data_IF_207058758511
#
_entry.id   IF_207058758511
#
_cell.length_a   1.000
_cell.length_b   1.000
_cell.length_c   1.000
_cell.angle_alpha   90.00
_cell.angle_beta   90.00
_cell.angle_gamma   90.00
#
_symmetry.space_group_name_H-M   'P 1'
#
loop_
_entity.id
_entity.type
_entity.pdbx_description
1 polymer ?
#
# COMPACT_ATOMS: atom_id res chain seq x y z
N UNK A 1 35.84 -38.18 -21.75
CA UNK A 1 35.82 -37.29 -21.55
C UNK A 1 34.35 -35.67 -22.20
N UNK A 2 33.66 -36.32 -23.38
CA UNK A 2 32.86 -35.13 -23.68
C UNK A 2 31.00 -35.44 -23.57
N UNK A 3 30.92 -36.49 -22.91
CA UNK A 3 30.12 -36.81 -22.56
C UNK A 3 29.22 -36.26 -21.33
N UNK A 4 30.28 -36.55 -20.05
CA UNK A 4 30.25 -36.11 -18.72
C UNK A 4 30.14 -34.61 -19.02
N UNK A 5 30.37 -33.48 -19.73
CA UNK A 5 30.81 -31.98 -19.90
C UNK A 5 29.19 -31.69 -20.50
N UNK A 6 28.84 -32.62 -21.22
CA UNK A 6 27.11 -32.37 -21.93
C UNK A 6 26.15 -32.34 -21.11
N UNK A 7 25.85 -33.45 -20.40
CA UNK A 7 25.19 -33.83 -18.99
C UNK A 7 25.24 -32.49 -17.90
N UNK A 8 26.48 -32.11 -17.52
CA UNK A 8 26.45 -30.90 -16.51
C UNK A 8 25.89 -29.88 -17.46
N UNK A 9 26.33 -29.50 -18.59
CA UNK A 9 26.03 -27.90 -19.54
C UNK A 9 24.40 -28.35 -19.32
N UNK A 10 23.32 -29.21 -20.06
CA UNK A 10 22.08 -29.34 -20.04
C UNK A 10 21.40 -29.35 -18.56
N UNK A 11 21.59 -29.81 -17.27
CA UNK A 11 21.30 -29.54 -15.73
C UNK A 11 21.57 -28.13 -15.39
N UNK A 12 22.43 -27.26 -15.68
CA UNK A 12 22.32 -25.72 -15.49
C UNK A 12 21.35 -25.42 -16.06
N UNK A 13 21.27 -25.48 -17.33
CA UNK A 13 20.38 -24.60 -17.99
C UNK A 13 18.70 -24.90 -17.36
N UNK A 14 18.60 -25.93 -16.99
CA UNK A 14 17.05 -26.56 -16.27
C UNK A 14 17.06 -25.56 -14.93
N UNK A 15 18.05 -25.69 -14.08
CA UNK A 15 17.79 -24.92 -12.77
C UNK A 15 17.70 -23.30 -13.01
N UNK A 16 18.39 -22.73 -14.13
CA UNK A 16 17.93 -21.19 -14.59
C UNK A 16 16.86 -21.10 -14.70
N UNK A 17 16.59 -21.93 -16.00
CA UNK A 17 14.70 -21.82 -16.34
C UNK A 17 14.30 -21.99 -15.39
N UNK A 18 13.83 -22.68 -14.26
CA UNK A 18 12.86 -23.00 -12.72
C UNK A 18 13.30 -22.19 -11.88
N UNK A 19 14.07 -20.94 -11.81
CA UNK A 19 14.29 -20.29 -10.97
C UNK A 19 13.75 -18.48 -11.79
N UNK A 20 13.75 -18.55 -12.89
CA UNK A 20 13.06 -17.48 -13.83
C UNK A 20 11.91 -17.48 -14.01
N UNK A 21 11.29 -18.76 -13.88
CA UNK A 21 9.58 -18.64 -13.44
C UNK A 21 9.16 -18.33 -11.82
N UNK A 22 9.97 -18.67 -10.90
CA UNK A 22 9.89 -18.35 -9.62
C UNK A 22 9.82 -16.88 -9.25
N UNK A 23 11.11 -16.05 -9.96
CA UNK A 23 10.79 -15.29 -9.88
C UNK A 23 9.76 -13.45 -10.25
N UNK A 24 9.38 -14.46 -11.69
CA UNK A 24 7.92 -13.94 -12.09
C UNK A 24 6.82 -13.96 -11.38
N UNK A 25 6.52 -14.77 -10.22
CA UNK A 25 5.59 -15.32 -9.05
C UNK A 25 5.44 -14.20 -8.19
N UNK A 26 6.67 -13.52 -7.61
CA UNK A 26 7.35 -12.86 -7.11
C UNK A 26 7.05 -11.36 -7.57
N UNK A 27 6.25 -11.31 -8.71
CA UNK A 27 5.79 -9.49 -8.93
C UNK A 27 4.59 -9.38 -8.10
N UNK A 28 4.47 -8.91 -6.96
CA UNK A 28 3.89 -8.78 -6.16
C UNK A 28 2.53 -8.33 -6.34
N UNK A 29 1.58 -9.32 -5.67
CA UNK A 29 0.21 -9.59 -5.85
C UNK A 29 -0.65 -7.92 -5.40
N UNK A 30 -0.76 -6.88 -5.94
CA UNK A 30 -1.61 -6.08 -5.80
C UNK A 30 -2.53 -5.40 -6.32
N UNK A 31 -3.70 -4.62 -5.21
CA UNK A 31 -4.93 -4.28 -5.38
C UNK A 31 -5.30 -3.57 -6.43
N UNK A 32 -6.00 -3.13 -7.19
CA UNK A 32 -6.48 -2.00 -8.31
C UNK A 32 -7.03 -1.12 -7.09
N UNK A 33 -6.43 0.11 -7.02
CA UNK A 33 -7.02 1.01 -6.50
C UNK A 33 -8.22 2.49 -7.30
N UNK A 34 -9.05 2.05 -7.06
CA UNK A 34 -9.91 3.69 -7.11
C UNK A 34 -9.97 4.89 -6.63
N UNK A 35 -9.70 4.14 -4.99
CA UNK A 35 -9.57 5.90 -4.33
C UNK A 35 -9.10 5.02 -2.85
N UNK A 36 -8.23 6.22 -2.50
CA UNK A 36 -7.79 5.92 -0.89
C UNK A 36 -8.29 7.41 -0.54
N UNK A 37 -8.53 6.98 0.95
CA UNK A 37 -9.66 7.82 2.11
C UNK A 37 -8.98 8.23 3.31
N UNK A 38 -8.76 9.23 3.64
CA UNK A 38 -8.38 9.86 5.44
C UNK A 38 -9.51 9.82 6.18
N UNK A 39 -9.92 9.22 7.21
CA UNK A 39 -11.04 9.42 7.98
C UNK A 39 -10.83 9.85 8.92
N UNK A 40 -10.78 11.21 9.53
CA UNK A 40 -10.92 11.71 10.94
C UNK A 40 -12.00 11.20 12.11
N UNK A 41 -11.43 9.67 12.49
CA UNK A 41 -12.73 9.48 13.62
C UNK A 41 -12.37 9.82 15.22
N UNK A 42 -11.66 11.07 15.44
CA UNK A 42 -11.24 11.62 16.36
C UNK A 42 -12.22 12.63 16.82
N UNK A 43 -12.17 12.91 17.96
CA UNK A 43 -13.44 14.42 18.82
C UNK A 43 -12.80 15.32 17.93
N UNK A 44 -11.22 15.64 17.89
CA UNK A 44 -10.79 16.87 17.24
C UNK A 44 -10.57 17.76 16.03
N UNK A 45 -9.98 18.72 15.58
CA UNK A 45 -9.40 18.93 14.40
C UNK A 45 -8.30 17.83 14.43
N UNK A 46 -7.92 17.47 12.83
CA UNK A 46 -6.14 17.23 12.79
C UNK A 46 -5.77 18.36 11.71
N UNK A 47 -4.97 18.44 11.91
CA UNK A 47 -4.26 19.40 10.93
C UNK A 47 -2.51 18.72 10.33
N UNK A 48 -2.68 19.35 8.84
CA UNK A 48 -1.82 19.18 8.25
C UNK A 48 -1.52 17.56 7.72
N UNK A 49 -2.65 17.04 7.53
CA UNK A 49 -2.94 15.51 7.61
C UNK A 49 -2.12 15.00 6.33
N UNK A 50 -1.45 13.92 6.13
CA UNK A 50 -0.78 13.71 4.68
C UNK A 50 -0.22 12.20 4.87
N UNK A 51 -0.64 11.15 3.77
CA UNK A 51 -0.32 10.40 3.76
C UNK A 51 0.57 10.40 2.60
N UNK A 52 2.10 9.40 3.09
CA UNK A 52 3.12 9.31 1.75
C UNK A 52 3.54 7.92 1.57
N UNK A 53 3.11 7.16 -0.08
CA UNK A 53 3.09 5.88 -0.23
C UNK A 53 4.21 5.38 -0.65
N UNK A 54 4.79 4.69 -0.26
CA UNK A 54 6.21 4.44 -0.86
C UNK A 54 6.32 2.90 -1.19
N UNK A 55 7.63 2.62 -1.77
CA UNK A 55 8.39 3.45 -2.71
C UNK A 55 7.79 4.73 -3.82
N UNK A 56 6.50 4.55 -4.20
CA UNK A 56 6.13 5.26 -4.81
C UNK A 56 6.13 6.72 -4.98
N UNK A 57 6.08 7.42 -3.57
CA UNK A 57 6.48 8.82 -3.18
C UNK A 57 4.74 9.61 -3.81
N UNK A 58 3.52 8.90 -3.85
CA UNK A 58 2.30 9.24 -4.14
C UNK A 58 1.91 9.64 -2.49
N UNK A 59 1.36 11.00 -2.86
CA UNK A 59 1.37 12.03 -1.60
C UNK A 59 -0.25 12.54 -1.93
N UNK A 60 -1.27 12.33 -0.90
CA UNK A 60 -2.38 12.78 -0.54
C UNK A 60 -2.10 13.50 0.90
N UNK A 61 -2.69 14.96 0.86
CA UNK A 61 -2.50 16.05 2.29
C UNK A 61 -3.52 16.69 1.95
N UNK A 62 -4.31 17.38 3.74
CA UNK A 62 -5.24 18.51 3.63
C UNK A 62 -4.44 19.35 4.82
N UNK A 63 -4.83 20.37 5.14
CA UNK A 63 -4.75 21.35 6.03
C UNK A 63 -5.28 20.69 7.24
N UNK A 64 -6.69 20.53 7.10
CA UNK A 64 -7.16 20.45 8.18
C UNK A 64 -8.47 19.56 7.73
N UNK A 65 -8.65 18.79 8.57
CA UNK A 65 -9.52 17.75 8.41
C UNK A 65 -10.59 17.51 9.66
N UNK A 66 -11.81 18.00 9.68
CA UNK A 66 -12.66 17.89 10.62
C UNK A 66 -13.10 17.06 11.40
N UNK A 67 -13.66 16.41 12.81
CA UNK A 67 -14.27 15.31 13.20
C UNK A 67 -15.40 14.92 12.59
N UNK A 68 -15.19 13.64 12.11
CA UNK A 68 -15.84 12.30 11.81
C UNK A 68 -16.11 12.95 10.17
N UNK A 69 -14.98 13.47 9.87
CA UNK A 69 -14.94 14.08 8.25
C UNK A 69 -13.95 13.28 6.76
N UNK A 70 -14.49 12.93 6.07
CA UNK A 70 -13.07 12.62 5.51
C UNK A 70 -12.73 12.78 4.42
N UNK A 71 -11.16 12.64 3.75
CA UNK A 71 -10.72 13.61 3.12
C UNK A 71 -10.11 12.12 1.86
N UNK A 72 -10.92 12.97 0.47
CA UNK A 72 -10.68 11.21 -0.79
C UNK A 72 -9.30 12.02 -1.48
N UNK A 73 -9.12 11.01 -1.89
CA UNK A 73 -7.72 10.82 -2.88
C UNK A 73 -7.67 10.01 -4.17
N UNK A 74 -8.74 10.92 -5.03
CA UNK A 74 -8.74 9.92 -6.58
C UNK A 74 -8.06 9.21 -7.12
N UNK A 75 -7.91 7.86 -7.03
CA UNK A 75 -7.01 7.10 -8.08
C UNK A 75 -7.81 7.10 -9.37
N UNK A 76 -6.94 6.63 -10.78
CA UNK A 76 -7.40 6.52 -11.91
C UNK A 76 -7.59 4.87 -11.96
N UNK A 77 -7.94 4.46 -11.28
CA UNK A 77 -7.70 2.59 -11.79
C UNK A 77 -6.56 2.51 -11.67
N UNK A 78 -5.19 2.52 -10.82
CA UNK A 78 -3.95 1.91 -10.90
C UNK A 78 -3.74 1.05 -9.62
N UNK A 79 -2.58 0.22 -10.06
CA UNK A 79 -2.53 -0.60 -9.08
C UNK A 79 -1.95 -0.19 -7.66
N UNK A 80 -2.26 -0.41 -6.98
CA UNK A 80 -1.42 -0.08 -5.75
C UNK A 80 -0.14 -0.79 -5.09
N UNK A 81 1.21 0.14 -5.94
CA UNK A 81 2.87 -0.04 -5.93
C UNK A 81 3.24 -0.10 -4.62
N UNK A 82 2.54 0.28 -3.99
CA UNK A 82 3.39 1.14 -2.57
C UNK A 82 3.14 -0.07 -1.68
N UNK A 83 4.13 -0.54 -0.99
CA UNK A 83 4.61 -1.27 -0.10
C UNK A 83 3.91 -0.94 1.16
N UNK A 84 3.91 0.08 2.05
CA UNK A 84 3.44 0.75 3.19
C UNK A 84 3.49 2.52 2.58
N UNK A 85 2.72 2.84 3.46
CA UNK A 85 2.11 4.49 3.73
C UNK A 85 2.95 4.79 5.32
N UNK A 86 3.22 6.23 5.13
CA UNK A 86 3.74 7.05 6.23
C UNK A 86 2.59 7.96 6.45
N UNK A 87 1.67 7.81 7.31
CA UNK A 87 0.44 9.25 7.66
C UNK A 87 1.65 10.23 8.63
N UNK A 88 1.07 11.34 8.95
CA UNK A 88 1.21 12.34 9.67
C UNK A 88 0.33 13.37 10.27
N UNK A 89 0.17 13.77 10.85
CA UNK A 89 -0.61 14.89 11.33
C UNK A 89 -0.11 15.64 12.60
N UNK A 90 -0.76 16.67 13.03
CA UNK A 90 -0.81 17.19 14.14
C UNK A 90 -2.41 17.51 14.69
N UNK A 91 -2.56 17.59 16.00
CA UNK A 91 -3.83 17.53 16.86
C UNK A 91 -4.04 19.56 17.18
N UNK A 92 -5.08 19.52 17.81
CA UNK A 92 -5.48 20.97 18.24
C UNK A 92 -4.70 21.46 19.09
N UNK A 93 -4.05 19.97 19.94
CA UNK A 93 -2.83 20.63 21.21
C UNK A 93 -1.25 21.03 20.34
N UNK A 94 -1.65 21.05 18.92
CA UNK A 94 -0.32 21.01 18.39
C UNK A 94 0.79 20.14 18.39
N UNK A 95 0.26 18.76 18.88
CA UNK A 95 1.31 17.57 19.33
C UNK A 95 1.36 17.26 17.86
N UNK A 96 2.14 16.71 17.04
CA UNK A 96 2.47 16.19 15.77
C UNK A 96 2.64 14.67 15.74
N UNK A 97 2.12 13.59 15.46
CA UNK A 97 2.65 12.08 14.86
C UNK A 97 2.74 11.43 13.54
N UNK A 98 3.46 10.42 14.18
CA UNK A 98 3.40 9.62 12.61
C UNK A 98 3.35 8.70 12.87
N UNK A 99 2.93 7.55 12.07
CA UNK A 99 2.44 6.19 11.52
C UNK A 99 3.15 5.55 10.43
N UNK A 100 3.66 4.46 10.31
CA UNK A 100 3.96 3.97 9.37
C UNK A 100 3.49 2.49 9.36
N UNK A 101 2.57 2.20 8.21
CA UNK A 101 1.50 1.41 8.32
C UNK A 101 2.15 0.36 6.65
N UNK A 102 2.56 -0.83 6.79
CA UNK A 102 2.11 -1.76 5.82
C UNK A 102 0.91 -2.08 4.89
N UNK A 103 1.13 -1.84 3.35
CA UNK A 103 -0.30 -1.88 2.34
C UNK A 103 -0.63 -3.56 2.62
N UNK A 104 -1.34 -3.69 2.43
CA UNK A 104 -1.90 -5.54 2.48
C UNK A 104 -1.89 -5.73 1.02
N UNK A 105 -1.15 -7.15 0.71
CA UNK A 105 -0.84 -7.54 -0.43
C UNK A 105 -2.16 -8.36 -0.98
N UNK A 106 -2.49 -8.57 -2.78
CA UNK A 106 -3.57 -8.97 -2.92
C UNK A 106 -3.24 -10.64 -2.97
N UNK A 107 -3.02 -11.45 -1.93
CA UNK A 107 -2.68 -13.09 -1.83
C UNK A 107 -3.45 -14.04 -2.88
N UNK A 108 -4.60 -13.52 -2.72
CA UNK A 108 -6.02 -13.87 -3.19
C UNK A 108 -6.31 -14.23 -4.94
N UNK A 109 -5.14 -12.50 -4.97
CA UNK A 109 -5.35 -12.57 -7.13
C UNK A 109 -7.07 -11.91 -6.95
N UNK A 110 -7.59 -10.94 -6.16
CA UNK A 110 -8.59 -10.85 -6.21
C UNK A 110 -8.35 -9.55 -7.25
N UNK A 111 -9.16 -9.52 -8.90
CA UNK A 111 -9.15 -8.78 -9.89
C UNK A 111 -10.16 -6.97 -9.71
N UNK A 112 -11.40 -7.90 -8.57
CA UNK A 112 -11.83 -6.33 -8.25
C UNK A 112 -11.41 -4.91 -7.83
N UNK A 113 -11.47 -3.76 -8.18
CA UNK A 113 -10.88 -2.51 -7.50
C UNK A 113 -11.07 -2.68 -6.21
N UNK A 114 -10.45 -1.90 -5.70
CA UNK A 114 -10.34 -1.66 -3.79
C UNK A 114 -10.69 0.45 -3.82
N UNK A 115 -11.16 0.59 -2.81
CA UNK A 115 -11.04 1.70 -2.18
C UNK A 115 -10.27 1.06 0.05
N UNK A 116 -9.25 2.08 -0.64
CA UNK A 116 -8.46 2.20 0.86
C UNK A 116 -8.75 3.37 1.57
N UNK A 117 -9.54 2.68 3.01
CA UNK A 117 -9.63 4.07 3.89
C UNK A 117 -8.87 3.58 5.07
N UNK A 118 -7.85 4.80 5.33
CA UNK A 118 -6.97 5.33 6.60
C UNK A 118 -8.06 5.79 7.27
N UNK A 119 -8.29 5.06 8.84
CA UNK A 119 -9.12 5.62 9.94
C UNK A 119 -7.83 6.23 10.83
N UNK A 120 -7.83 7.65 11.47
CA UNK A 120 -7.13 7.93 12.54
C UNK A 120 -7.62 7.82 14.09
N UNK A 121 -7.67 7.60 15.20
CA UNK A 121 -8.57 7.27 15.98
C UNK A 121 -8.07 8.44 17.34
N UNK A 122 -8.69 8.63 18.28
CA UNK A 122 -8.11 8.96 19.52
C UNK A 122 -7.04 8.86 20.57
N UNK A 123 -7.09 7.54 20.07
CA UNK A 123 -5.52 6.82 20.93
C UNK A 123 -4.55 7.29 19.76
N UNK A 124 -4.45 7.97 18.93
CA UNK A 124 -3.55 8.51 17.81
C UNK A 124 -3.18 7.39 16.89
N UNK A 125 -4.14 6.30 17.34
CA UNK A 125 -3.77 4.82 16.47
C UNK A 125 -4.47 5.00 14.82
N UNK A 126 -3.70 4.14 13.68
CA UNK A 126 -4.13 4.22 12.32
C UNK A 126 -4.65 3.00 11.93
N UNK A 127 -5.91 2.69 11.68
CA UNK A 127 -6.37 1.69 10.71
C UNK A 127 -6.23 1.81 9.38
N UNK A 128 -6.32 0.56 8.91
CA UNK A 128 -6.61 0.50 7.30
C UNK A 128 -7.76 -0.42 6.58
N UNK A 129 -8.46 -0.36 5.90
CA UNK A 129 -9.15 -1.39 5.37
C UNK A 129 -9.49 -1.23 3.86
N UNK A 130 -9.63 -2.48 3.01
CA UNK A 130 -9.66 -2.14 1.83
C UNK A 130 -11.34 -2.88 1.54
N UNK A 131 -11.55 -1.57 1.08
CA UNK A 131 -13.37 -2.20 0.54
C UNK A 131 -13.53 -2.43 -0.89
N UNK A 132 -14.72 -2.92 -1.61
CA UNK A 132 -14.89 -3.20 -2.87
C UNK A 132 -15.09 -2.00 -3.06
N UNK A 133 -14.47 -1.46 -4.65
CA UNK A 133 -14.68 -0.40 -5.02
C UNK A 133 -16.31 -0.67 -6.05
N UNK A 134 -17.15 0.39 -6.14
CA UNK A 134 -18.64 -0.02 -6.63
C UNK A 134 -18.43 0.24 -8.16
#
# INVERSE_FOLDING_TARGET
>A
MAIVRKISITLSIVICLIAANACSLIKEQRFQLNQATILNATNGILHDVKVLHQPTSAVGSTHSLLPNRAFNVGFNSREMMADYSIITWSDDAGNSYRQQIELPKNVARDTRPKNLTYTIYDDNTVAIILNPSE
#
